data_IF_133920637936
#
_entry.id   IF_133920637936
#
_cell.length_a   1.000
_cell.length_b   1.000
_cell.length_c   1.000
_cell.angle_alpha   90.00
_cell.angle_beta   90.00
_cell.angle_gamma   90.00
#
_symmetry.space_group_name_H-M   'P 1'
#
loop_
_entity.id
_entity.type
_entity.pdbx_description
1 polymer ?
#
# COMPACT_ATOMS: atom_id res chain seq x y z
N UNK A 1 -6.09 -5.77 -23.36
CA UNK A 1 -5.67 -3.93 -22.84
C UNK A 1 -5.18 -3.99 -21.78
N UNK A 2 -5.18 -4.62 -20.69
CA UNK A 2 -4.25 -4.32 -19.34
C UNK A 2 -3.07 -5.23 -19.31
N UNK A 3 -2.59 -5.51 -20.07
CA UNK A 3 -1.19 -6.44 -20.46
C UNK A 3 -0.07 -5.58 -20.95
N UNK A 4 -0.87 -4.66 -22.28
CA UNK A 4 -0.06 -3.68 -22.92
C UNK A 4 0.30 -2.37 -22.21
N UNK A 5 -0.51 -2.28 -21.65
CA UNK A 5 -0.59 -0.52 -20.75
C UNK A 5 0.90 -0.70 -19.64
N UNK A 6 1.21 -2.14 -19.50
CA UNK A 6 2.32 -2.14 -18.30
C UNK A 6 1.90 -1.96 -16.85
N UNK A 7 0.66 -1.36 -16.78
CA UNK A 7 0.37 -0.90 -15.18
C UNK A 7 -0.76 -2.21 -14.51
N UNK A 8 0.16 -2.10 -13.21
CA UNK A 8 -0.84 -3.93 -12.16
C UNK A 8 -1.65 -2.51 -11.03
N UNK A 9 -3.15 -2.23 -11.87
CA UNK A 9 -3.56 -1.29 -10.66
C UNK A 9 -3.48 -2.07 -9.24
N UNK A 10 -3.93 -3.54 -9.15
CA UNK A 10 -3.38 -4.47 -8.18
C UNK A 10 -2.14 -4.26 -7.25
N UNK A 11 -1.17 -3.56 -7.74
CA UNK A 11 0.23 -4.05 -7.22
C UNK A 11 0.29 -2.44 -6.44
N UNK A 12 -0.51 -1.68 -6.23
CA UNK A 12 -0.74 -0.44 -6.01
C UNK A 12 -1.81 -0.74 -4.74
N UNK A 13 -3.07 -1.42 -4.99
CA UNK A 13 -3.79 -1.33 -3.52
C UNK A 13 -3.68 -2.81 -2.63
N UNK A 14 -2.35 -3.82 -3.47
CA UNK A 14 -2.44 -5.11 -2.84
C UNK A 14 -1.83 -5.04 -0.96
N UNK A 15 -1.43 -3.80 -0.74
CA UNK A 15 -0.47 -3.92 0.91
C UNK A 15 -2.50 -3.68 1.22
N UNK A 16 -3.04 -2.76 0.97
CA UNK A 16 -4.41 -2.31 1.60
C UNK A 16 -5.25 -3.42 1.88
N UNK A 17 -5.35 -4.44 0.54
CA UNK A 17 -5.90 -5.27 0.63
C UNK A 17 -5.66 -6.56 2.20
N UNK A 18 -4.23 -6.79 1.72
CA UNK A 18 -3.43 -7.61 3.08
C UNK A 18 -4.32 -6.86 4.39
N UNK A 19 -4.03 -5.88 4.47
CA UNK A 19 -3.92 -4.95 5.90
C UNK A 19 -5.07 -5.22 6.04
N UNK A 20 -6.39 -4.92 5.53
CA UNK A 20 -7.53 -4.91 6.07
C UNK A 20 -8.18 -6.01 6.89
N UNK A 21 -7.93 -7.27 6.76
CA UNK A 21 -8.43 -8.18 7.53
C UNK A 21 -8.02 -8.27 8.58
N UNK A 22 -6.10 -7.79 8.59
CA UNK A 22 -5.72 -8.05 10.03
C UNK A 22 -6.16 -6.90 10.80
N UNK A 23 -6.52 -5.41 10.08
CA UNK A 23 -7.09 -4.78 10.86
C UNK A 23 -8.50 -4.60 11.36
N UNK A 24 -9.32 -5.37 10.88
CA UNK A 24 -11.14 -5.90 11.25
C UNK A 24 -10.66 -6.76 12.34
N UNK A 25 -9.71 -7.58 12.26
CA UNK A 25 -9.58 -8.86 12.99
C UNK A 25 -8.95 -8.22 14.04
N UNK A 26 -8.12 -7.49 14.34
CA UNK A 26 -7.36 -6.53 15.56
C UNK A 26 -8.30 -5.73 16.46
N UNK A 27 -9.40 -5.05 15.24
CA UNK A 27 -10.02 -4.24 16.00
C UNK A 27 -11.42 -4.79 16.65
N UNK A 28 -11.66 -6.13 15.80
CA UNK A 28 -12.79 -7.04 16.71
C UNK A 28 -12.30 -7.84 18.14
N UNK A 29 -10.93 -8.44 17.84
CA UNK A 29 -10.75 -9.01 19.35
C UNK A 29 -10.42 -7.76 20.20
N UNK A 30 -9.59 -6.83 20.24
CA UNK A 30 -10.02 -5.17 20.78
C UNK A 30 -10.82 -5.39 21.78
N UNK A 31 -12.11 -5.39 20.92
CA UNK A 31 -13.22 -5.08 21.48
C UNK A 31 -14.07 -6.35 22.21
N UNK A 32 -13.49 -7.33 21.84
CA UNK A 32 -14.59 -8.72 22.24
C UNK A 32 -13.62 -8.85 24.21
N UNK A 33 -13.35 -8.55 23.88
CA UNK A 33 -12.56 -8.68 25.57
C UNK A 33 -13.40 -7.46 26.54
N UNK A 34 -14.43 -6.35 26.45
CA UNK A 34 -14.89 -5.71 27.10
C UNK A 34 -16.37 -6.61 26.74
N UNK A 35 -17.11 -7.21 27.16
CA UNK A 35 -18.52 -7.39 27.02
C UNK A 35 -19.34 -7.05 28.35
N UNK A 36 -19.26 -5.99 28.70
CA UNK A 36 -20.46 -5.31 29.89
C UNK A 36 -20.86 -4.37 29.50
N UNK A 37 -20.58 -3.91 27.91
CA UNK A 37 -21.39 -2.75 27.58
C UNK A 37 -22.76 -3.73 26.86
N UNK A 38 -24.03 -2.87 26.87
CA UNK A 38 -25.20 -3.15 26.87
C UNK A 38 -25.51 -2.42 25.05
N UNK A 39 -24.53 -1.83 24.35
CA UNK A 39 -24.66 -1.05 23.08
C UNK A 39 -23.23 -1.96 21.55
N UNK A 40 -24.54 -2.53 20.87
CA UNK A 40 -22.93 -2.97 19.46
C UNK A 40 -23.64 -4.33 19.75
N UNK A 41 -22.03 -4.92 20.00
CA UNK A 41 -22.27 -6.30 20.06
C UNK A 41 -21.38 -7.08 21.21
N UNK A 42 -21.60 -5.92 22.45
CA UNK A 42 -21.59 -6.21 23.89
C UNK A 42 -22.48 -7.12 24.54
N UNK A 43 -21.80 -7.73 25.34
CA UNK A 43 -23.20 -9.61 25.94
C UNK A 43 -24.24 -8.92 26.88
N UNK A 44 -23.74 -7.92 27.44
CA UNK A 44 -24.26 -7.45 28.57
C UNK A 44 -23.63 -8.17 29.84
N UNK A 45 -22.50 -8.58 30.06
CA UNK A 45 -21.67 -9.32 31.03
C UNK A 45 -21.59 -8.63 32.01
N UNK A 46 -21.99 -8.91 33.42
CA UNK A 46 -20.96 -8.41 34.59
C UNK A 46 -20.13 -8.19 34.48
N UNK A 47 -18.99 -7.30 34.99
CA UNK A 47 -18.09 -7.18 35.11
C UNK A 47 -17.31 -8.30 35.99
N UNK A 48 -17.79 -9.19 36.95
CA UNK A 48 -17.32 -10.42 37.52
C UNK A 48 -17.52 -11.87 36.49
N UNK A 49 -18.38 -11.72 35.89
CA UNK A 49 -18.83 -12.39 34.68
C UNK A 49 -17.55 -12.47 33.64
N UNK A 50 -17.26 -11.23 33.26
CA UNK A 50 -16.73 -10.93 31.85
C UNK A 50 -14.88 -11.18 32.61
N UNK A 51 -14.89 -10.87 34.29
CA UNK A 51 -13.51 -11.16 34.44
C UNK A 51 -12.99 -12.64 34.16
N UNK A 52 -13.90 -13.36 34.53
CA UNK A 52 -13.90 -15.30 34.16
C UNK A 52 -13.93 -15.91 33.63
N UNK A 53 -14.81 -15.43 32.30
CA UNK A 53 -14.89 -15.85 31.37
C UNK A 53 -14.14 -15.90 29.82
N UNK A 54 -13.41 -16.78 29.65
CA UNK A 54 -12.57 -16.85 28.46
C UNK A 54 -12.95 -16.12 27.54
N UNK A 55 -11.99 -15.76 26.28
CA UNK A 55 -12.18 -15.26 24.94
C UNK A 55 -11.44 -15.58 23.87
N UNK A 56 -12.35 -16.43 22.81
CA UNK A 56 -11.81 -16.92 21.74
C UNK A 56 -10.91 -18.39 21.85
N UNK A 57 -9.33 -17.92 21.91
CA UNK A 57 -8.13 -19.26 22.07
C UNK A 57 -7.77 -18.61 23.65
N UNK A 58 -8.36 -17.31 24.33
CA UNK A 58 -7.37 -17.17 25.75
C UNK A 58 -8.28 -17.43 26.23
N UNK A 59 -7.67 -17.80 27.19
CA UNK A 59 -8.08 -18.65 28.79
C UNK A 59 -8.55 -17.37 29.57
N UNK A 60 -9.03 -17.35 31.06
CA UNK A 60 -9.15 -16.17 32.15
C UNK A 60 -7.86 -16.04 32.39
N UNK A 61 -7.05 -16.23 32.17
CA UNK A 61 -5.56 -14.87 32.85
C UNK A 61 -5.16 -14.24 31.98
N UNK A 62 -5.80 -14.72 30.53
CA UNK A 62 -4.78 -13.74 29.33
C UNK A 62 -5.84 -12.74 29.27
N UNK A 63 -7.13 -13.44 29.61
CA UNK A 63 -8.64 -11.72 29.82
C UNK A 63 -8.15 -11.03 30.71
N UNK A 64 -7.96 -11.92 31.77
CA UNK A 64 -7.65 -10.47 32.79
C UNK A 64 -6.39 -9.68 32.77
N UNK A 65 -5.56 -10.40 32.34
CA UNK A 65 -4.13 -9.75 32.09
C UNK A 65 -4.25 -8.73 30.98
N UNK A 66 -5.22 -9.17 30.20
CA UNK A 66 -5.28 -8.03 28.70
C UNK A 66 -5.95 -6.95 29.01
N UNK A 67 -6.89 -6.89 30.25
CA UNK A 67 -7.96 -6.38 30.42
C UNK A 67 -7.48 -5.39 31.88
N UNK A 68 -6.45 -5.57 32.18
CA UNK A 68 -5.42 -4.97 33.13
C UNK A 68 -3.85 -4.27 32.33
N UNK A 69 -4.00 -4.20 31.13
CA UNK A 69 -2.94 -3.89 30.53
C UNK A 69 -3.10 -2.38 29.82
N UNK A 70 -2.05 -1.68 30.30
CA UNK A 70 -2.16 -0.14 30.34
C UNK A 70 -0.94 0.92 29.70
N UNK A 71 -1.45 1.70 28.47
CA UNK A 71 -0.47 2.29 28.29
C UNK A 71 -0.31 3.14 29.36
N UNK A 72 1.05 3.83 29.88
CA UNK A 72 0.56 4.59 31.25
C UNK A 72 -0.33 4.47 32.40
N UNK A 73 -1.76 5.24 31.88
CA UNK A 73 -2.84 5.06 33.34
C UNK A 73 -4.14 4.66 32.28
N UNK A 74 -3.81 4.55 30.84
CA UNK A 74 -5.15 4.27 30.11
C UNK A 74 -5.00 2.64 29.59
N UNK A 75 -6.30 1.77 29.57
CA UNK A 75 -6.38 0.37 29.51
C UNK A 75 -6.46 0.67 27.72
N UNK A 76 -5.47 -0.61 27.54
CA UNK A 76 -5.07 -1.29 25.91
C UNK A 76 -6.98 -0.99 25.56
N UNK A 77 -7.72 -1.82 26.02
CA UNK A 77 -9.02 -2.07 25.33
C UNK A 77 -10.13 -0.46 25.62
N UNK A 78 -9.42 0.62 25.88
CA UNK A 78 -10.35 2.11 25.88
C UNK A 78 -10.10 2.59 25.06
N UNK A 79 -11.05 3.36 25.09
CA UNK A 79 -11.14 4.69 23.67
C UNK A 79 -11.63 5.85 24.36
N UNK A 80 -11.56 7.15 23.94
CA UNK A 80 -12.39 8.24 24.12
C UNK A 80 -13.54 8.31 24.38
N UNK A 81 -13.78 7.75 23.04
CA UNK A 81 -15.32 7.65 23.16
C UNK A 81 -16.65 6.46 24.18
N UNK A 82 -15.65 5.92 25.15
CA UNK A 82 -16.23 5.09 26.11
C UNK A 82 -16.98 5.25 27.01
N UNK A 83 -18.38 5.26 26.97
CA UNK A 83 -19.05 5.21 28.69
C UNK A 83 -18.21 5.11 29.89
N UNK A 84 -18.06 5.73 30.77
CA UNK A 84 -18.25 5.77 32.18
C UNK A 84 -18.21 4.54 33.19
N UNK A 85 -19.50 4.10 32.93
CA UNK A 85 -20.33 2.77 33.13
C UNK A 85 -18.94 1.61 33.10
N UNK A 86 -18.59 1.96 31.96
CA UNK A 86 -17.46 1.00 31.22
C UNK A 86 -16.02 0.53 31.84
N UNK A 87 -16.00 1.40 32.83
CA UNK A 87 -14.50 1.63 33.00
C UNK A 87 -14.01 0.38 34.14
N UNK A 88 -15.36 -0.18 35.22
CA UNK A 88 -15.44 -1.62 35.99
C UNK A 88 -15.09 -2.46 35.05
N UNK A 89 -15.05 -2.82 33.76
CA UNK A 89 -14.38 -3.39 33.22
C UNK A 89 -12.79 -3.98 33.31
N UNK A 90 -11.92 -2.58 32.99
CA UNK A 90 -10.64 -2.52 32.80
C UNK A 90 -9.84 -2.59 34.47
N UNK A 91 -10.93 -3.30 36.25
CA UNK A 91 -10.52 -2.79 37.14
C UNK A 91 -10.56 -4.55 37.50
N UNK A 92 -10.06 -4.82 38.82
CA UNK A 92 -10.45 -5.86 39.28
C UNK A 92 -12.27 -5.67 40.00
N UNK A 93 -13.12 -7.17 39.64
CA UNK A 93 -13.87 -7.02 40.12
C UNK A 93 -14.50 -6.17 41.82
N UNK A 94 -15.06 -5.71 41.80
CA UNK A 94 -15.53 -5.02 43.34
C UNK A 94 -14.50 -3.46 43.68
N UNK A 95 -13.76 -3.33 42.47
CA UNK A 95 -12.90 -2.15 43.09
C UNK A 95 -13.35 -1.23 41.78
N UNK A 96 -12.73 0.27 42.62
CA UNK A 96 -13.37 1.60 41.69
C UNK A 96 -12.47 1.73 40.82
N UNK A 97 -12.84 1.98 39.62
CA UNK A 97 -11.94 2.41 37.78
C UNK A 97 -10.82 3.49 39.00
N UNK A 98 -9.66 2.95 39.20
CA UNK A 98 -8.22 3.75 38.97
C UNK A 98 -7.80 4.63 37.87
N UNK A 99 -8.52 5.10 36.70
CA UNK A 99 -8.31 5.63 35.47
C UNK A 99 -9.46 6.97 35.56
N UNK A 100 -9.41 7.59 34.57
CA UNK A 100 -10.38 8.71 34.26
C UNK A 100 -10.39 9.15 32.55
N UNK A 101 -11.77 9.54 32.28
CA UNK A 101 -11.32 9.84 30.83
C UNK A 101 -10.42 10.69 29.92
N UNK A 102 -9.76 11.60 31.37
CA UNK A 102 -8.69 12.01 30.90
C UNK A 102 -7.21 11.79 30.60
N UNK A 103 -7.42 10.36 31.62
CA UNK A 103 -5.76 9.73 31.26
C UNK A 103 -6.17 9.08 29.93
N UNK A 104 -7.22 8.51 29.81
CA UNK A 104 -7.41 7.87 28.27
C UNK A 104 -7.03 8.94 26.72
N UNK A 105 -7.45 10.26 27.42
CA UNK A 105 -7.08 11.58 26.28
C UNK A 105 -5.73 11.54 26.10
N UNK A 106 -5.01 11.72 27.80
CA UNK A 106 -3.77 11.88 27.11
C UNK A 106 -2.85 10.86 26.25
N UNK A 107 -3.65 9.72 26.48
CA UNK A 107 -2.47 8.60 25.49
C UNK A 107 -3.16 8.48 24.31
N UNK A 108 -4.55 9.03 24.20
CA UNK A 108 -4.99 8.31 22.62
C UNK A 108 -5.06 9.72 21.56
N UNK A 109 -4.77 11.07 22.24
CA UNK A 109 -5.03 12.09 21.35
C UNK A 109 -3.65 12.13 20.76
N UNK A 110 -2.85 12.24 21.29
CA UNK A 110 -1.40 12.41 20.95
C UNK A 110 -1.33 10.96 19.73
N UNK A 111 -1.65 9.49 20.02
CA UNK A 111 -1.62 8.50 19.24
C UNK A 111 -2.18 8.85 17.76
N UNK A 112 -3.43 9.48 17.94
CA UNK A 112 -4.31 10.07 17.03
C UNK A 112 -3.86 10.93 15.84
N UNK A 113 -2.97 11.86 16.20
CA UNK A 113 -2.51 13.10 15.89
C UNK A 113 -1.37 11.97 15.04
N UNK A 114 0.09 11.30 15.71
CA UNK A 114 0.76 11.21 15.22
C UNK A 114 0.51 10.07 14.45
N UNK A 115 -0.37 9.17 14.16
CA UNK A 115 -1.42 8.31 13.02
C UNK A 115 -1.07 8.95 12.13
N UNK A 116 -2.26 10.25 11.95
CA UNK A 116 -2.65 10.65 10.99
C UNK A 116 -1.35 11.30 10.28
N UNK A 117 -0.41 11.53 11.26
CA UNK A 117 0.60 12.42 10.51
C UNK A 117 1.43 11.54 9.61
N UNK A 118 1.80 10.82 10.73
CA UNK A 118 2.55 9.41 9.93
C UNK A 118 1.67 9.13 8.47
N UNK A 119 0.68 8.51 8.30
CA UNK A 119 -0.52 8.13 7.65
C UNK A 119 -0.07 9.29 6.28
N UNK A 120 -0.11 10.51 6.42
CA UNK A 120 0.18 11.28 5.34
C UNK A 120 1.33 12.01 5.00
N UNK A 121 2.00 11.56 6.18
CA UNK A 121 4.14 11.58 5.21
C UNK A 121 4.14 9.91 4.21
N UNK A 122 3.65 8.56 4.97
CA UNK A 122 3.59 7.61 3.97
C UNK A 122 2.98 8.03 2.43
N UNK A 123 1.94 8.43 2.58
CA UNK A 123 0.78 8.32 1.50
C UNK A 123 1.74 9.67 0.45
N UNK A 124 2.57 10.51 1.11
CA UNK A 124 2.77 11.88 0.14
C UNK A 124 4.29 11.44 -0.54
N UNK A 125 5.05 10.44 0.63
CA UNK A 125 6.30 9.87 -0.30
C UNK A 125 5.99 8.86 -1.18
N UNK A 126 4.80 8.05 -0.88
CA UNK A 126 4.49 7.33 -2.03
C UNK A 126 3.87 8.02 -3.30
N UNK A 127 2.69 8.68 -3.02
CA UNK A 127 2.08 9.21 -4.21
C UNK A 127 3.47 10.53 -4.78
N UNK A 128 4.97 11.37 -4.61
CA UNK A 128 5.74 12.00 -4.84
C UNK A 128 6.57 11.27 -6.05
N UNK A 129 6.72 9.89 -5.27
CA UNK A 129 7.92 8.97 -6.08
C UNK A 129 7.24 8.70 -7.25
N UNK A 130 5.43 7.96 -6.99
CA UNK A 130 4.24 7.83 -8.50
C UNK A 130 4.67 8.85 -9.36
N UNK A 131 4.53 10.35 -9.03
CA UNK A 131 4.90 10.96 -10.09
C UNK A 131 6.18 11.52 -10.68
N UNK A 132 7.47 11.25 -9.72
CA UNK A 132 8.78 11.48 -10.12
C UNK A 132 9.12 10.13 -11.30
N UNK A 133 8.72 9.16 -11.16
CA UNK A 133 8.25 8.29 -12.28
C UNK A 133 8.03 8.11 -13.31
N UNK A 134 6.63 9.05 -13.43
CA UNK A 134 5.94 9.35 -14.43
C UNK A 134 6.77 10.36 -15.13
N UNK A 135 7.20 11.90 -14.47
CA UNK A 135 7.99 13.14 -15.27
C UNK A 135 9.18 12.27 -16.29
N UNK A 136 10.16 11.35 -15.11
CA UNK A 136 10.63 10.18 -16.00
C UNK A 136 10.68 9.27 -17.31
N UNK A 137 9.30 9.35 -17.06
CA UNK A 137 8.77 8.70 -18.29
C UNK A 137 9.37 6.90 -18.42
N UNK A 138 9.29 6.51 -17.06
CA UNK A 138 9.21 5.83 -16.56
C UNK A 138 8.02 4.10 -16.19
N UNK A 139 6.91 5.36 -16.08
CA UNK A 139 5.21 4.72 -16.14
C UNK A 139 4.80 6.12 -16.76
N UNK A 140 4.19 5.32 -17.61
CA UNK A 140 3.22 5.86 -19.06
C UNK A 140 1.88 6.67 -17.80
N UNK A 141 2.08 7.88 -17.97
CA UNK A 141 0.73 8.95 -17.12
C UNK A 141 -0.26 8.21 -17.46
N UNK A 142 -1.46 8.51 -16.72
CA UNK A 142 -2.68 7.94 -17.81
C UNK A 142 -3.37 9.46 -18.45
N UNK A 143 -4.11 8.91 -18.95
CA UNK A 143 -4.76 10.24 -19.61
C UNK A 143 -5.76 10.28 -19.32
N UNK A 144 -6.74 11.65 -19.68
CA UNK A 144 -8.20 10.68 -19.59
C UNK A 144 -9.53 10.31 -18.12
N UNK A 145 -10.35 9.54 -17.97
CA UNK A 145 -11.05 9.03 -17.01
C UNK A 145 -9.98 8.16 -15.89
N UNK A 146 -9.47 7.71 -16.84
CA UNK A 146 -8.57 6.90 -15.80
C UNK A 146 -7.56 7.44 -15.09
N UNK A 147 -6.47 8.75 -15.46
CA UNK A 147 -6.16 9.44 -14.88
C UNK A 147 -6.89 10.69 -14.00
N UNK A 148 -7.95 10.95 -14.28
CA UNK A 148 -8.63 11.65 -12.76
C UNK A 148 -9.10 10.94 -11.96
N UNK A 149 -9.59 9.34 -12.18
CA UNK A 149 -9.15 8.16 -10.90
C UNK A 149 -8.13 8.55 -10.26
N UNK A 150 -7.46 8.10 -10.80
CA UNK A 150 -5.82 7.97 -10.05
C UNK A 150 -5.84 9.64 -9.38
N UNK A 151 -5.79 10.39 -10.01
CA UNK A 151 -5.44 11.49 -9.12
C UNK A 151 -6.57 11.93 -7.89
N UNK A 152 -7.94 11.55 -7.76
CA UNK A 152 -8.85 11.35 -7.00
C UNK A 152 -8.85 10.39 -5.74
N UNK A 153 -7.92 9.34 -6.40
CA UNK A 153 -7.21 8.13 -5.13
C UNK A 153 -6.03 8.79 -4.14
N UNK A 154 -5.01 9.73 -5.24
CA UNK A 154 -4.05 10.05 -4.58
C UNK A 154 -4.26 10.99 -3.67
N UNK A 155 -5.87 11.90 -4.26
CA UNK A 155 -6.01 13.00 -3.03
C UNK A 155 -6.45 12.52 -1.86
N UNK A 156 -7.60 11.24 -1.91
CA UNK A 156 -8.04 10.66 -0.63
C UNK A 156 -6.98 9.90 0.10
N UNK A 157 -5.76 9.51 -0.71
CA UNK A 157 -4.55 8.78 0.30
C UNK A 157 -3.86 10.16 1.45
N UNK A 158 -4.05 11.21 0.27
CA UNK A 158 -3.29 11.98 1.03
C UNK A 158 -3.84 13.22 1.70
N UNK A 159 -5.24 12.97 2.08
CA UNK A 159 -6.28 13.74 3.03
C UNK A 159 -7.13 13.27 3.57
N UNK A 160 -8.34 12.63 2.31
CA UNK A 160 -9.01 11.84 3.36
C UNK A 160 -8.88 11.03 4.51
N UNK A 161 -8.26 10.31 4.40
CA UNK A 161 -7.74 8.75 5.26
C UNK A 161 -6.99 9.71 6.70
N UNK A 162 -6.08 10.56 6.74
CA UNK A 162 -5.70 11.31 7.59
C UNK A 162 -6.61 12.06 8.70
N UNK A 163 -7.50 12.96 7.91
CA UNK A 163 -8.52 13.31 8.02
C UNK A 163 -9.72 12.75 8.85
N UNK A 164 -9.98 11.42 8.45
CA UNK A 164 -10.53 10.25 8.95
C UNK A 164 -10.23 9.73 10.29
N UNK A 165 -8.85 9.53 10.01
CA UNK A 165 -8.35 9.58 11.51
C UNK A 165 -8.39 10.46 12.95
N UNK A 166 -8.60 11.31 12.42
CA UNK A 166 -8.51 12.62 13.26
C UNK A 166 -10.03 12.92 13.70
N UNK A 167 -10.97 12.34 12.74
CA UNK A 167 -12.30 12.80 13.31
C UNK A 167 -12.97 11.23 13.88
N UNK A 168 -12.09 10.07 13.54
CA UNK A 168 -12.90 8.69 13.92
C UNK A 168 -11.97 8.27 15.34
N UNK A 169 -10.98 8.98 15.22
CA UNK A 169 -10.37 8.13 16.03
C UNK A 169 -10.37 7.94 17.75
N UNK A 170 -11.02 8.91 18.09
CA UNK A 170 -11.95 8.90 19.19
C UNK A 170 -12.63 7.66 20.02
N UNK A 171 -12.75 7.15 18.78
CA UNK A 171 -14.10 5.92 18.89
C UNK A 171 -13.20 4.73 18.93
N UNK A 172 -11.35 4.61 18.38
CA UNK A 172 -10.52 3.52 18.52
C UNK A 172 -9.87 3.44 19.85
N UNK A 173 -9.79 1.99 20.26
CA UNK A 173 -9.07 1.37 20.91
C UNK A 173 -7.88 2.12 21.40
N UNK A 174 -7.58 2.55 22.32
CA UNK A 174 -5.89 2.77 22.97
C UNK A 174 -4.77 1.69 21.93
N UNK A 175 -5.07 0.03 21.89
CA UNK A 175 -4.39 -0.89 21.61
C UNK A 175 -4.49 -0.35 19.75
N UNK A 176 -5.53 -0.41 19.40
CA UNK A 176 -5.01 0.08 17.96
C UNK A 176 -4.52 1.26 17.14
N UNK A 177 -4.28 2.19 18.13
CA UNK A 177 -4.12 3.18 17.42
C UNK A 177 -2.28 2.85 17.95
N UNK A 178 -2.32 2.29 18.86
CA UNK A 178 -0.70 1.91 19.02
C UNK A 178 -0.32 0.98 18.32
N UNK A 179 -1.09 0.21 17.67
CA UNK A 179 -0.71 -0.83 16.29
C UNK A 179 -1.08 0.05 14.93
N UNK A 180 -1.40 1.14 14.73
CA UNK A 180 -1.12 1.91 13.69
C UNK A 180 -0.36 2.87 13.68
N UNK A 181 0.34 3.08 14.75
CA UNK A 181 1.63 4.03 14.83
C UNK A 181 2.56 3.27 14.51
N UNK A 182 2.63 2.40 15.39
CA UNK A 182 3.81 1.32 15.23
C UNK A 182 3.33 0.66 13.44
N UNK A 183 2.72 0.11 13.13
CA UNK A 183 2.73 0.10 11.71
C UNK A 183 3.27 1.27 10.32
N UNK A 184 2.72 2.62 11.02
CA UNK A 184 3.37 3.46 10.29
C UNK A 184 4.23 4.12 9.74
N UNK A 185 4.97 4.04 11.13
CA UNK A 185 6.24 3.67 11.62
C UNK A 185 7.23 3.00 10.77
N UNK A 186 7.10 1.68 10.61
CA UNK A 186 7.56 0.40 9.75
C UNK A 186 7.47 0.50 8.70
N UNK A 187 6.00 1.19 8.23
CA UNK A 187 5.73 1.62 6.91
C UNK A 187 6.75 2.64 6.47
N UNK A 188 6.79 3.28 7.11
CA UNK A 188 7.88 4.78 6.64
C UNK A 188 9.30 4.01 6.36
N UNK A 189 10.18 3.29 7.00
CA UNK A 189 11.53 2.64 6.87
C UNK A 189 11.22 1.77 6.13
N UNK A 190 10.46 0.72 6.04
CA UNK A 190 10.49 -0.18 5.46
C UNK A 190 10.59 0.66 3.33
N UNK A 191 9.47 1.21 3.44
CA UNK A 191 8.92 2.55 2.01
C UNK A 191 10.90 3.06 1.63
N UNK A 192 11.00 3.53 2.45
CA UNK A 192 12.46 4.05 2.21
C UNK A 192 13.40 3.59 2.24
N UNK A 193 13.67 2.28 2.36
CA UNK A 193 14.38 1.22 2.16
C UNK A 193 14.48 0.46 0.58
N UNK A 194 12.86 0.43 0.62
CA UNK A 194 12.43 -0.34 -0.83
C UNK A 194 12.77 0.90 -1.82
N UNK A 195 12.42 2.06 -1.65
CA UNK A 195 12.44 2.79 -2.22
C UNK A 195 14.08 3.15 -2.93
N UNK A 196 14.90 3.63 -2.14
CA UNK A 196 15.68 3.75 -2.90
C UNK A 196 16.81 2.59 -3.45
N UNK A 197 16.65 1.48 -3.03
CA UNK A 197 16.56 0.30 -4.04
C UNK A 197 16.75 0.14 -5.23
N UNK A 198 15.09 0.01 -4.96
CA UNK A 198 14.32 0.08 -6.80
C UNK A 198 15.02 1.57 -7.28
N UNK A 199 15.38 2.27 -6.84
CA UNK A 199 15.12 3.84 -7.33
C UNK A 199 16.82 3.81 -8.36
N UNK A 200 17.75 3.34 -7.40
CA UNK A 200 18.68 2.79 -8.25
C UNK A 200 19.00 1.92 -9.57
N UNK A 201 18.26 0.37 -9.48
CA UNK A 201 18.06 -0.26 -10.00
C UNK A 201 17.30 0.82 -11.36
N UNK A 202 16.06 1.08 -11.37
CA UNK A 202 15.71 2.12 -12.31
C UNK A 202 16.70 2.72 -13.28
N UNK A 203 17.44 3.46 -12.21
CA UNK A 203 18.46 4.78 -12.89
C UNK A 203 19.75 3.82 -13.61
N UNK A 204 20.01 2.77 -13.19
CA UNK A 204 21.18 2.03 -13.80
C UNK A 204 20.03 1.32 -15.49
N UNK A 205 19.27 0.63 -15.02
CA UNK A 205 18.35 0.57 -16.11
C UNK A 205 17.83 1.47 -17.10
N UNK A 206 17.39 2.46 -16.84
CA UNK A 206 17.13 3.86 -17.80
C UNK A 206 19.05 4.16 -18.55
N UNK A 207 19.88 3.83 -17.80
CA UNK A 207 21.13 4.55 -18.67
C UNK A 207 21.64 3.26 -19.28
N UNK A 208 21.13 2.05 -18.97
CA UNK A 208 21.30 1.19 -19.98
C UNK A 208 20.64 1.33 -21.44
N UNK A 209 19.54 1.37 -20.98
CA UNK A 209 18.72 1.75 -22.25
C UNK A 209 18.61 3.01 -23.08
N UNK A 210 19.39 3.98 -22.68
CA UNK A 210 19.82 5.14 -23.39
C UNK A 210 21.15 4.85 -23.87
N UNK A 211 22.38 4.21 -23.39
CA UNK A 211 23.64 3.67 -24.48
C UNK A 211 22.72 2.75 -25.36
N UNK A 212 22.40 1.85 -25.27
CA UNK A 212 21.85 0.98 -26.05
C UNK A 212 21.30 1.86 -27.28
N UNK A 213 20.55 2.84 -26.92
CA UNK A 213 19.53 3.46 -28.07
C UNK A 213 20.67 4.70 -28.65
N UNK A 214 21.47 5.19 -28.10
CA UNK A 214 22.52 5.62 -28.71
C UNK A 214 23.85 5.17 -29.75
N UNK A 215 23.97 3.48 -29.25
CA UNK A 215 24.57 2.64 -29.78
C UNK A 215 24.05 2.34 -31.02
N UNK A 216 22.57 2.14 -30.96
CA UNK A 216 21.52 2.12 -32.13
C UNK A 216 21.57 3.44 -33.28
N UNK A 217 22.04 4.30 -32.65
CA UNK A 217 21.76 5.75 -33.39
C UNK A 217 23.18 5.83 -34.17
N UNK A 218 24.09 5.73 -33.34
CA UNK A 218 25.59 5.92 -34.04
C UNK A 218 25.68 5.03 -35.49
N UNK A 219 25.09 3.57 -34.88
CA UNK A 219 25.21 2.36 -36.19
C UNK A 219 24.17 2.56 -37.33
N UNK A 220 23.07 3.88 -36.90
CA UNK A 220 21.94 3.95 -37.85
C UNK A 220 22.71 5.35 -38.63
N UNK A 221 23.78 5.99 -37.78
CA UNK A 221 23.97 7.50 -38.81
C UNK A 221 25.00 7.05 -39.78
N UNK A 222 24.64 7.85 -40.96
CA UNK A 222 25.73 7.38 -42.27
C UNK A 222 27.15 8.36 -42.01
N UNK A 223 27.46 7.11 -42.69
CA UNK A 223 29.49 7.47 -42.39
C UNK A 223 29.64 8.38 -43.17
N UNK A 224 30.02 9.20 -43.37
CA UNK A 224 30.98 10.80 -44.14
C UNK A 224 31.18 9.66 -45.24
N UNK A 225 30.44 10.31 -46.38
CA UNK A 225 30.17 9.74 -47.74
C UNK A 225 29.71 8.50 -48.20
N UNK A 226 28.41 8.31 -47.55
CA UNK A 226 27.31 7.10 -48.04
C UNK A 226 26.32 7.63 -47.94
N UNK A 227 25.11 7.85 -48.63
CA UNK A 227 23.63 8.14 -48.47
C UNK A 227 22.99 7.36 -47.27
N UNK A 228 22.14 7.92 -46.89
CA UNK A 228 21.33 7.49 -45.71
C UNK A 228 20.55 6.18 -46.07
N UNK A 229 20.43 5.24 -45.31
CA UNK A 229 19.59 4.13 -45.53
C UNK A 229 18.52 4.52 -44.94
N UNK A 230 17.38 4.24 -46.12
CA UNK A 230 16.04 4.70 -45.49
C UNK A 230 15.60 2.96 -45.12
N UNK A 231 15.13 2.80 -44.23
CA UNK A 231 14.33 1.73 -43.74
C UNK A 231 13.68 1.41 -44.18
N UNK A 232 12.54 2.06 -44.72
CA UNK A 232 11.14 2.16 -45.20
C UNK A 232 11.39 1.41 -46.68
N UNK A 233 13.06 1.57 -47.18
CA UNK A 233 13.27 1.02 -48.73
C UNK A 233 14.23 -0.34 -48.72
N UNK A 234 14.59 -0.47 -47.66
CA UNK A 234 15.35 -1.81 -46.95
C UNK A 234 14.68 -3.40 -47.08
N UNK A 235 13.52 -3.21 -46.73
CA UNK A 235 12.62 -4.24 -47.15
C UNK A 235 12.32 -4.57 -47.94
N UNK A 236 11.63 -3.83 -49.19
CA UNK A 236 11.28 -3.74 -50.24
C UNK A 236 12.49 -4.04 -51.57
N UNK A 237 13.56 -3.75 -51.01
CA UNK A 237 15.11 -4.30 -52.36
C UNK A 237 14.96 -5.69 -51.69
N UNK A 238 15.17 -6.43 -50.31
CA UNK A 238 15.36 -7.52 -50.01
C UNK A 238 14.16 -9.07 -50.34
N UNK A 239 13.35 -8.02 -50.38
CA UNK A 239 11.43 -8.68 -50.74
C UNK A 239 11.95 -9.25 -52.97
N UNK A 240 12.17 -8.10 -53.45
CA UNK A 240 12.81 -8.22 -54.60
C UNK A 240 13.98 -8.73 -54.91
N UNK A 241 14.79 -9.07 -54.70
CA UNK A 241 16.18 -9.68 -54.29
C UNK A 241 15.94 -10.90 -54.03
N UNK A 242 14.67 -11.10 -53.08
CA UNK A 242 14.73 -12.92 -52.95
C UNK A 242 13.43 -13.14 -53.98
N UNK A 243 12.28 -12.71 -54.44
CA UNK A 243 12.00 -13.10 -55.73
C UNK A 243 12.76 -13.38 -56.95
N UNK A 244 13.39 -12.34 -57.38
CA UNK A 244 14.47 -13.08 -58.34
C UNK A 244 15.24 -14.16 -58.34
N UNK A 245 15.50 -14.57 -56.72
CA UNK A 245 16.42 -15.80 -56.60
C UNK A 245 15.36 -16.80 -56.68
N UNK A 246 14.34 -16.82 -56.56
CA UNK A 246 13.29 -18.15 -56.60
C UNK A 246 12.85 -17.95 -58.10
N UNK A 247 12.92 -17.22 -58.84
CA UNK A 247 12.92 -17.41 -60.28
C UNK A 247 13.71 -18.12 -61.22
N UNK A 248 15.24 -17.69 -60.38
CA UNK A 248 15.72 -18.34 -61.35
C UNK A 248 16.72 -19.59 -61.02
N UNK A 249 16.14 -20.15 -60.03
CA UNK A 249 15.75 -21.22 -59.16
C UNK A 249 14.98 -22.68 -59.89
N UNK A 250 13.94 -21.99 -60.08
CA UNK A 250 12.97 -22.82 -61.06
C UNK A 250 13.27 -22.66 -62.72
N UNK A 251 13.96 -21.72 -62.95
CA UNK A 251 14.18 -22.12 -64.21
C UNK A 251 15.97 -23.19 -64.52
N UNK A 252 16.10 -23.63 -63.66
CA UNK A 252 17.40 -24.34 -63.73
C UNK A 252 17.41 -25.64 -63.49
N UNK A 253 15.57 -25.92 -62.90
CA UNK A 253 15.08 -27.52 -62.84
C UNK A 253 14.63 -27.51 -63.85
N UNK A 254 14.13 -27.07 -64.93
CA UNK A 254 13.30 -27.14 -66.11
C UNK A 254 13.79 -27.67 -66.74
N UNK A 255 15.60 -27.38 -67.27
CA UNK A 255 16.06 -27.39 -67.99
C UNK A 255 17.16 -28.92 -68.16
N UNK A 256 16.70 -29.54 -66.72
CA UNK A 256 17.60 -30.93 -66.50
C UNK A 256 16.41 -31.88 -66.74
N UNK A 257 15.03 -31.80 -67.66
CA UNK A 257 14.49 -33.28 -67.15
C UNK A 257 13.60 -33.11 -69.00
N UNK A 258 14.92 -32.61 -69.90
CA UNK A 258 14.54 -33.32 -71.01
C UNK A 258 16.05 -33.88 -71.63
#
# INVERSE_FOLDING_TARGET
>A
LQKEMGVNPLGGCLPILVQMPVFIGLFHVLRSFNRTGTSGNALGMSVEQNWNTPNYIFGVDEVRSFLLARVLNAPLSSSVGMGEDQYAAFTVPGTPADFTRMDIMIVAIPLIVIAALATHFNARMSVERTRARQEAGLVKRQEGPMGQQMDMMNKMMLWFFPIMILVTGAFWHIGLLVYMVTNNVWTYFQQRYIFGKLDEEEKEAVAAKKAAKREAQEKLAPKVGQKPINPKKGGKRQAAQKAQQSQSGEASTANKAS
#
